data_IF_342039993639
#
_entry.id   IF_342039993639
#
_cell.length_a   1.000
_cell.length_b   1.000
_cell.length_c   1.000
_cell.angle_alpha   90.00
_cell.angle_beta   90.00
_cell.angle_gamma   90.00
#
_symmetry.space_group_name_H-M   'P 1'
#
loop_
_entity.id
_entity.type
_entity.pdbx_description
1 polymer ?
#
# COMPACT_ATOMS: atom_id res chain seq x y z
N UNK A 1 19.81 18.58 -7.32
CA UNK A 1 18.26 18.07 -7.42
C UNK A 1 17.56 19.64 -6.78
N UNK A 2 16.79 20.33 -7.31
CA UNK A 2 16.17 21.02 -6.97
C UNK A 2 14.94 20.85 -6.12
N UNK A 3 15.36 21.88 -4.34
CA UNK A 3 14.84 21.39 -3.29
C UNK A 3 13.95 22.70 -3.24
N UNK A 4 12.05 22.81 -2.93
CA UNK A 4 11.62 23.72 -2.69
C UNK A 4 10.92 23.17 -0.97
N UNK A 5 11.02 24.10 -0.22
CA UNK A 5 11.04 23.93 1.44
C UNK A 5 9.25 24.85 1.59
N UNK A 6 8.57 24.12 1.96
CA UNK A 6 7.13 24.74 2.00
C UNK A 6 7.07 25.57 3.22
N UNK A 7 7.24 26.53 3.20
CA UNK A 7 7.13 27.65 4.54
C UNK A 7 5.81 26.92 5.68
N UNK A 8 5.99 27.44 6.97
CA UNK A 8 4.83 27.14 7.75
C UNK A 8 3.37 28.08 7.04
N UNK A 9 2.50 26.94 7.62
CA UNK A 9 1.31 27.11 6.62
C UNK A 9 0.91 28.50 6.98
N UNK A 10 0.71 29.04 8.22
CA UNK A 10 0.66 30.53 8.87
C UNK A 10 1.66 31.83 7.65
N UNK A 11 2.58 31.22 7.16
CA UNK A 11 3.27 31.97 6.60
C UNK A 11 3.18 32.38 5.02
N UNK A 12 2.26 31.16 4.41
CA UNK A 12 1.97 31.35 3.07
C UNK A 12 0.56 31.14 2.88
N UNK A 13 -0.54 31.58 3.63
CA UNK A 13 -1.71 31.11 3.85
C UNK A 13 -2.35 32.56 2.77
N UNK A 14 -1.46 33.58 2.77
CA UNK A 14 -1.83 34.58 1.97
C UNK A 14 -1.53 34.45 0.37
N UNK A 15 -0.79 33.72 0.18
CA UNK A 15 -0.61 33.37 -1.54
C UNK A 15 -1.78 32.19 -1.70
N UNK A 16 -2.40 31.21 -1.03
CA UNK A 16 -3.90 30.34 -1.45
C UNK A 16 -4.18 31.34 -1.81
N UNK A 17 -5.02 30.87 -3.10
CA UNK A 17 -6.55 31.87 -3.34
C UNK A 17 -7.67 30.87 -3.13
N UNK A 18 -8.54 31.78 -2.50
CA UNK A 18 -9.78 31.15 -2.34
C UNK A 18 -9.41 30.01 -1.29
N UNK A 19 -8.75 29.76 -0.91
CA UNK A 19 -8.13 28.78 0.51
C UNK A 19 -7.84 27.51 -0.42
N UNK A 20 -7.73 27.39 -1.40
CA UNK A 20 -7.37 26.17 -2.39
C UNK A 20 -5.99 25.98 -2.52
N UNK A 21 -5.50 24.69 -1.46
CA UNK A 21 -4.41 24.64 -0.81
C UNK A 21 -3.81 23.27 -2.23
N UNK A 22 -4.37 22.89 -2.95
CA UNK A 22 -4.33 22.25 -3.76
C UNK A 22 -3.74 23.02 -5.15
N UNK A 23 -4.26 23.96 -5.05
CA UNK A 23 -4.07 24.83 -6.48
C UNK A 23 -2.67 25.40 -5.77
N UNK A 24 -2.25 26.10 -4.60
CA UNK A 24 -0.78 26.43 -4.48
C UNK A 24 0.46 25.46 -4.46
N UNK A 25 -0.13 23.92 -4.06
CA UNK A 25 0.87 22.65 -4.26
C UNK A 25 0.89 22.70 -5.52
N UNK A 26 -0.07 22.89 -6.80
CA UNK A 26 0.28 22.45 -8.38
C UNK A 26 1.14 23.84 -8.46
N UNK A 27 0.82 24.95 -8.10
CA UNK A 27 1.58 25.92 -9.28
C UNK A 27 3.66 25.74 -8.82
N UNK A 28 3.34 25.34 -7.12
CA UNK A 28 4.72 25.13 -6.52
C UNK A 28 5.38 23.73 -7.54
N UNK A 29 4.92 22.76 -8.29
CA UNK A 29 5.25 21.57 -8.71
C UNK A 29 5.35 22.06 -9.74
N UNK A 30 4.84 22.84 -10.87
CA UNK A 30 5.19 23.65 -11.78
C UNK A 30 6.12 24.57 -12.22
N UNK A 31 6.84 25.08 -10.59
CA UNK A 31 8.42 25.52 -10.98
C UNK A 31 9.39 24.12 -10.80
N UNK A 32 9.13 23.16 -10.40
CA UNK A 32 9.99 21.99 -10.69
C UNK A 32 10.35 21.47 -11.78
N UNK A 33 8.98 21.34 -12.78
CA UNK A 33 9.14 20.82 -13.71
C UNK A 33 9.49 21.62 -15.20
N UNK A 34 9.61 22.34 -15.25
CA UNK A 34 10.61 23.63 -15.90
C UNK A 34 11.91 22.80 -17.00
N UNK A 35 12.48 22.55 -16.14
CA UNK A 35 13.58 21.62 -16.23
C UNK A 35 13.50 20.64 -17.82
N UNK A 36 12.61 20.38 -18.02
CA UNK A 36 12.36 19.10 -19.37
C UNK A 36 13.31 17.88 -19.16
N UNK A 37 13.96 17.63 -18.20
CA UNK A 37 14.98 16.89 -17.83
C UNK A 37 13.68 15.23 -17.66
N UNK A 38 14.23 14.19 -17.81
CA UNK A 38 13.60 12.82 -17.58
C UNK A 38 13.67 12.06 -16.41
N UNK A 39 15.50 13.09 -15.61
CA UNK A 39 15.17 13.02 -14.40
C UNK A 39 14.51 13.78 -12.92
N UNK A 40 14.59 13.32 -12.26
CA UNK A 40 13.89 13.78 -10.74
C UNK A 40 13.89 15.16 -10.82
N UNK A 41 12.77 15.90 -10.87
CA UNK A 41 12.53 17.04 -11.09
C UNK A 41 12.62 17.71 -10.15
N UNK A 42 12.11 17.04 -8.73
CA UNK A 42 12.65 17.87 -7.35
C UNK A 42 12.17 17.31 -6.12
N UNK A 43 12.22 17.50 -5.29
CA UNK A 43 11.57 17.34 -3.87
C UNK A 43 10.72 18.87 -3.44
N UNK A 44 9.72 18.23 -2.88
CA UNK A 44 8.90 19.51 -1.98
C UNK A 44 8.37 18.97 -1.10
N UNK A 45 9.30 19.99 0.40
CA UNK A 45 9.19 19.64 1.76
C UNK A 45 8.30 19.74 2.29
N UNK A 46 7.00 19.07 2.90
CA UNK A 46 6.17 20.05 3.69
C UNK A 46 6.93 20.05 5.70
N UNK A 47 6.50 20.73 5.93
CA UNK A 47 6.47 21.68 7.12
C UNK A 47 5.39 21.46 7.93
N UNK A 48 4.28 21.05 7.63
CA UNK A 48 3.30 20.97 8.23
C UNK A 48 1.91 20.20 7.56
N UNK A 49 1.10 20.23 8.24
CA UNK A 49 -0.36 19.29 7.53
C UNK A 49 -1.39 20.52 6.50
N UNK A 50 -1.39 20.30 5.52
CA UNK A 50 -1.94 21.01 4.36
C UNK A 50 -3.33 20.34 3.89
N UNK A 51 -4.38 21.30 4.47
CA UNK A 51 -5.84 20.77 3.56
C UNK A 51 -5.77 20.62 2.10
N UNK A 52 -6.46 19.98 1.63
CA UNK A 52 -6.98 19.53 0.42
C UNK A 52 -8.64 19.48 -0.46
N UNK A 53 -8.79 20.42 -1.22
CA UNK A 53 -10.21 20.74 -1.26
C UNK A 53 -10.53 19.89 -2.37
N UNK A 54 -9.65 19.35 -3.19
CA UNK A 54 -9.62 18.14 -4.54
C UNK A 54 -7.97 17.30 -4.71
N UNK A 55 -8.58 15.74 -5.08
CA UNK A 55 -6.79 15.45 -5.70
C UNK A 55 -6.25 16.58 -6.15
N UNK A 56 -4.76 16.08 -5.42
CA UNK A 56 -3.65 16.75 -5.53
C UNK A 56 -2.52 15.77 -6.69
N UNK A 57 -2.74 15.95 -7.82
CA UNK A 57 -2.33 15.56 -8.59
C UNK A 57 -0.46 15.72 -9.07
N UNK A 58 0.24 14.98 -8.37
CA UNK A 58 1.51 14.65 -8.36
C UNK A 58 2.31 14.49 -9.78
N UNK A 59 3.16 15.54 -9.86
CA UNK A 59 4.00 15.60 -11.11
C UNK A 59 4.54 14.27 -11.26
N UNK A 60 5.32 13.90 -12.93
CA UNK A 60 6.10 12.69 -12.65
C UNK A 60 7.55 13.63 -11.95
N UNK A 61 7.95 12.69 -11.40
CA UNK A 61 9.80 13.08 -10.94
C UNK A 61 9.39 13.90 -9.88
N UNK A 62 8.53 14.03 -9.34
CA UNK A 62 8.35 14.61 -7.69
C UNK A 62 8.60 13.70 -6.45
N UNK A 63 9.51 14.26 -5.78
CA UNK A 63 9.40 13.44 -4.28
C UNK A 63 8.91 14.68 -3.23
N UNK A 64 7.74 14.00 -2.51
CA UNK A 64 6.98 14.51 -1.72
C UNK A 64 7.68 13.83 -0.21
N UNK A 65 8.32 14.76 0.49
CA UNK A 65 9.18 14.81 1.74
C UNK A 65 8.49 15.70 2.96
N UNK A 66 8.22 14.61 3.93
CA UNK A 66 7.54 15.50 5.09
C UNK A 66 8.94 15.76 5.85
N UNK A 67 8.95 16.62 7.28
CA UNK A 67 10.11 16.85 8.50
C UNK A 67 8.99 16.59 9.29
N UNK A 68 9.30 15.68 9.92
CA UNK A 68 8.82 15.39 11.24
C UNK A 68 9.39 16.23 12.31
N UNK A 69 8.24 16.82 13.15
CA UNK A 69 9.13 17.83 14.19
C UNK A 69 8.90 17.00 15.22
N UNK A 70 8.63 15.89 15.54
CA UNK A 70 8.47 15.01 16.85
C UNK A 70 8.90 13.48 16.90
N UNK A 71 8.84 12.89 17.65
CA UNK A 71 9.73 11.76 17.88
C UNK A 71 8.60 10.93 18.00
N UNK A 72 7.73 10.92 18.54
CA UNK A 72 6.88 10.03 19.34
C UNK A 72 5.19 9.86 18.81
N UNK A 73 4.59 11.27 18.19
CA UNK A 73 2.90 11.02 18.02
C UNK A 73 2.87 11.16 16.57
N UNK A 74 1.74 10.08 16.11
CA UNK A 74 1.03 9.61 14.69
C UNK A 74 0.31 10.74 14.38
N UNK A 75 -0.08 12.11 15.83
CA UNK A 75 -1.00 13.44 15.05
C UNK A 75 0.00 14.40 14.37
N UNK A 76 1.42 14.37 14.67
CA UNK A 76 2.06 15.52 14.44
C UNK A 76 2.85 15.10 13.42
N UNK A 77 2.58 14.54 12.26
CA UNK A 77 3.37 14.47 11.14
C UNK A 77 2.62 15.67 9.79
N UNK A 78 3.51 16.12 9.29
CA UNK A 78 3.27 16.58 7.86
C UNK A 78 2.60 15.76 6.84
N UNK A 79 1.91 16.12 6.18
CA UNK A 79 1.16 16.01 5.12
C UNK A 79 -0.09 16.44 4.86
N UNK A 80 -1.13 16.00 4.11
CA UNK A 80 -2.28 16.57 3.27
C UNK A 80 -3.53 16.03 4.17
N UNK A 81 -4.92 16.05 4.35
CA UNK A 81 -5.93 15.99 4.56
C UNK A 81 -6.99 16.30 4.06
N UNK A 82 -7.65 16.08 3.51
CA UNK A 82 -9.20 15.90 2.50
C UNK A 82 -9.87 16.76 3.77
N UNK A 83 -10.21 17.85 3.09
CA UNK A 83 -11.53 18.86 3.97
C UNK A 83 -12.83 18.32 3.38
N UNK A 84 -13.74 18.95 4.15
CA UNK A 84 -15.00 18.40 4.63
C UNK A 84 -16.18 18.52 2.86
N UNK A 85 -14.96 19.58 2.13
CA UNK A 85 -15.95 19.92 1.01
C UNK A 85 -14.74 19.24 -0.30
N UNK A 86 -14.20 18.26 0.23
CA UNK A 86 -13.09 17.49 -1.06
C UNK A 86 -14.24 17.27 -2.14
N UNK A 87 -13.23 17.49 -3.53
CA UNK A 87 -14.18 16.70 -4.66
C UNK A 87 -13.09 16.13 -5.17
N UNK A 88 -13.02 14.79 -5.27
CA UNK A 88 -12.35 13.74 -6.30
C UNK A 88 -12.30 12.54 -5.75
N UNK A 89 -11.65 12.01 -6.66
CA UNK A 89 -11.30 10.38 -6.04
C UNK A 89 -10.54 9.88 -5.03
N UNK A 90 -8.92 10.23 -5.05
CA UNK A 90 -8.01 10.17 -4.21
C UNK A 90 -7.41 11.81 -3.90
N UNK A 91 -7.11 11.63 -2.52
CA UNK A 91 -6.14 12.64 -1.41
C UNK A 91 -4.80 13.00 -2.30
N UNK A 92 -4.50 12.03 -2.97
CA UNK A 92 -2.99 12.55 -3.46
C UNK A 92 -3.09 11.40 -5.08
N UNK A 93 -2.48 11.50 -6.08
CA UNK A 93 -2.55 10.76 -7.28
C UNK A 93 -1.24 11.16 -7.84
N UNK A 94 -0.53 10.24 -8.39
CA UNK A 94 0.40 10.29 -9.30
C UNK A 94 -0.19 10.15 -10.90
N UNK A 95 -0.01 11.43 -11.62
CA UNK A 95 -0.47 11.15 -12.85
C UNK A 95 0.65 10.44 -13.91
N UNK A 96 0.06 9.77 -14.80
CA UNK A 96 1.21 9.11 -15.96
C UNK A 96 1.46 10.45 -16.53
N UNK A 97 3.11 10.38 -16.87
CA UNK A 97 3.13 11.30 -17.97
C UNK A 97 2.40 10.78 -18.91
N UNK A 98 2.06 12.01 -20.19
CA UNK A 98 1.62 11.83 -21.03
C UNK A 98 2.61 10.87 -22.42
N UNK A 99 3.58 10.27 -22.11
CA UNK A 99 4.33 9.59 -22.56
C UNK A 99 3.41 8.18 -22.87
N UNK A 100 3.46 7.17 -23.89
CA UNK A 100 3.01 6.55 -24.07
C UNK A 100 3.33 4.82 -23.68
N UNK A 101 4.26 5.40 -22.62
CA UNK A 101 5.06 4.42 -21.85
C UNK A 101 3.78 4.30 -20.65
N UNK A 102 4.01 3.11 -20.08
CA UNK A 102 3.34 2.73 -18.76
C UNK A 102 4.38 2.58 -17.55
N UNK A 103 5.35 3.16 -17.91
CA UNK A 103 6.31 3.41 -16.76
C UNK A 103 7.09 4.71 -17.05
N UNK A 104 6.46 5.84 -16.16
CA UNK A 104 6.76 6.90 -16.09
C UNK A 104 7.12 7.71 -15.35
N UNK A 105 7.29 7.27 -14.13
CA UNK A 105 7.46 8.12 -12.96
C UNK A 105 8.74 7.25 -11.90
N UNK A 106 9.86 7.32 -12.88
CA UNK A 106 11.05 7.63 -12.36
C UNK A 106 11.55 8.57 -11.54
N UNK A 107 12.34 7.95 -10.26
CA UNK A 107 12.25 8.66 -9.49
C UNK A 107 11.79 9.31 -8.22
N UNK A 108 9.90 9.09 -8.25
CA UNK A 108 9.21 9.65 -7.78
C UNK A 108 9.33 9.00 -6.45
N UNK A 109 8.43 10.09 -5.25
CA UNK A 109 8.79 8.90 -4.24
C UNK A 109 7.97 9.75 -3.15
N UNK A 110 7.56 9.37 -2.11
CA UNK A 110 6.76 9.96 -0.60
C UNK A 110 7.74 9.33 0.42
N UNK A 111 8.30 10.48 1.51
CA UNK A 111 8.96 9.93 2.76
C UNK A 111 8.28 10.74 3.67
N UNK A 112 8.09 10.43 4.42
CA UNK A 112 7.61 10.52 5.81
C UNK A 112 6.34 11.95 5.93
N UNK A 113 5.56 11.31 5.51
CA UNK A 113 4.55 11.92 4.87
C UNK A 113 3.08 11.02 5.54
N UNK A 114 1.92 11.87 5.91
CA UNK A 114 0.63 11.73 6.65
C UNK A 114 -0.31 12.02 5.67
N UNK A 115 -1.20 11.33 5.13
CA UNK A 115 -2.02 11.63 4.43
C UNK A 115 -3.71 11.13 5.66
N UNK A 116 -4.06 12.14 5.67
CA UNK A 116 -5.81 12.12 6.24
C UNK A 116 -6.63 12.01 5.24
N UNK A 117 -7.19 11.05 5.01
CA UNK A 117 -8.59 10.69 4.01
C UNK A 117 -9.65 10.96 4.83
N UNK A 118 -10.72 10.52 4.23
CA UNK A 118 -12.73 10.68 4.62
C UNK A 118 -13.33 9.51 4.58
N UNK A 119 -13.68 8.67 5.36
CA UNK A 119 -15.23 7.90 4.93
C UNK A 119 -15.52 8.02 3.15
N UNK A 120 -15.05 6.96 2.13
CA UNK A 120 -16.01 6.27 1.09
C UNK A 120 -14.77 7.62 -0.24
N UNK A 121 -13.41 7.87 0.62
CA UNK A 121 -12.32 8.37 0.02
C UNK A 121 -11.24 7.67 -0.35
N UNK A 122 -10.59 7.42 -1.22
CA UNK A 122 -9.17 7.05 -1.38
C UNK A 122 -8.36 7.55 -1.00
N UNK A 123 -6.86 7.15 -0.20
CA UNK A 123 -5.66 8.03 -0.18
C UNK A 123 -4.78 8.64 -1.09
N UNK A 124 -4.02 7.36 -1.01
CA UNK A 124 -2.89 7.42 -2.22
C UNK A 124 -2.56 6.54 -3.47
N UNK A 125 -2.97 7.08 -4.70
CA UNK A 125 -2.52 6.18 -5.24
C UNK A 125 -1.20 6.79 -6.41
N UNK A 126 0.15 5.73 -5.97
CA UNK A 126 1.30 5.83 -6.64
C UNK A 126 1.44 4.76 -8.28
N UNK A 127 0.96 5.91 -9.06
CA UNK A 127 0.78 5.42 -10.23
C UNK A 127 2.16 5.36 -11.37
N UNK A 128 2.17 4.18 -11.85
CA UNK A 128 3.67 4.40 -13.04
C UNK A 128 5.25 4.28 -12.51
N UNK A 129 4.84 4.34 -11.14
CA UNK A 129 6.36 3.97 -10.24
C UNK A 129 7.46 3.25 -11.47
N UNK A 130 8.78 3.23 -11.22
CA UNK A 130 9.59 2.57 -11.46
C UNK A 130 11.16 2.92 -11.03
N UNK A 131 12.05 2.00 -11.61
CA UNK A 131 13.03 2.03 -10.68
C UNK A 131 13.89 3.49 -10.22
N UNK A 132 14.11 3.51 -8.90
CA UNK A 132 14.25 4.73 -8.24
C UNK A 132 13.42 5.82 -7.63
N UNK A 133 12.21 5.06 -7.50
CA UNK A 133 11.19 5.41 -6.94
C UNK A 133 11.29 4.24 -5.65
N UNK A 134 9.89 5.49 -4.88
CA UNK A 134 9.67 4.54 -3.58
C UNK A 134 9.02 5.13 -2.82
N UNK A 135 8.78 4.69 -1.49
CA UNK A 135 7.41 4.76 -0.60
C UNK A 135 8.20 4.65 0.56
N UNK A 136 8.18 5.53 1.47
CA UNK A 136 8.71 5.71 3.04
C UNK A 136 8.40 6.16 4.22
N UNK A 137 8.15 5.27 5.15
CA UNK A 137 7.59 6.20 6.31
C UNK A 137 6.06 6.67 5.77
N UNK A 138 5.53 6.20 5.12
CA UNK A 138 4.14 6.86 4.70
C UNK A 138 2.94 6.68 5.85
N UNK A 139 2.06 7.07 6.34
CA UNK A 139 0.71 7.17 7.19
C UNK A 139 -0.29 7.00 5.98
N UNK A 140 -1.29 6.17 5.80
CA UNK A 140 -2.84 6.73 5.56
C UNK A 140 -3.85 6.04 6.40
N UNK A 141 -4.71 7.31 6.85
CA UNK A 141 -5.91 7.13 7.78
C UNK A 141 -6.86 7.33 7.06
N UNK A 142 -8.25 6.87 7.82
CA UNK A 142 -9.37 7.85 7.76
C UNK A 142 -10.00 7.69 6.59
N UNK A 143 -9.79 6.70 5.25
CA UNK A 143 -10.62 6.26 4.28
C UNK A 143 -11.95 5.26 3.78
N UNK A 144 -12.58 4.94 5.30
CA UNK A 144 -13.33 4.17 5.32
C UNK A 144 -14.06 3.05 4.45
N UNK A 145 -15.21 2.91 4.17
CA UNK A 145 -15.58 2.21 3.72
C UNK A 145 -15.59 2.57 1.77
N UNK A 146 -15.59 1.18 1.28
CA UNK A 146 -15.60 0.87 0.07
C UNK A 146 -14.67 1.84 -0.66
N UNK A 147 -13.36 2.36 0.09
CA UNK A 147 -12.12 2.89 -0.20
C UNK A 147 -11.04 2.03 -0.06
N UNK A 148 -9.69 3.14 -0.97
CA UNK A 148 -8.19 2.08 -0.83
C UNK A 148 -7.69 3.29 -0.22
N UNK A 149 -7.17 2.43 0.55
CA UNK A 149 -5.32 3.72 1.44
C UNK A 149 -4.13 3.54 0.27
N UNK A 150 -3.82 2.63 0.25
CA UNK A 150 -2.84 2.78 -0.96
C UNK A 150 -2.53 1.99 -2.22
N UNK A 151 -3.13 2.31 -3.20
CA UNK A 151 -3.10 1.85 -4.54
C UNK A 151 -1.05 1.73 -5.28
N UNK A 152 -0.93 0.81 -5.49
CA UNK A 152 0.65 0.90 -6.31
C UNK A 152 0.34 -0.12 -7.84
N UNK A 153 1.20 0.80 -8.26
CA UNK A 153 1.19 0.62 -9.87
C UNK A 153 2.20 0.92 -10.29
N UNK A 154 3.16 -0.22 -11.18
CA UNK A 154 4.42 -0.01 -11.75
C UNK A 154 5.32 -0.83 -11.41
N UNK A 155 7.04 -0.68 -11.42
CA UNK A 155 7.69 -2.04 -11.75
C UNK A 155 9.01 -1.49 -11.01
N UNK A 156 9.46 -2.62 -9.96
CA UNK A 156 10.95 -2.20 -9.43
C UNK A 156 11.04 -1.52 -8.44
N UNK A 157 10.12 -1.06 -7.48
CA UNK A 157 10.76 -0.33 -6.41
C UNK A 157 10.41 -0.66 -4.84
N UNK A 158 10.72 -0.03 -3.88
CA UNK A 158 10.32 -0.73 -2.92
C UNK A 158 9.18 0.95 -1.99
N UNK A 159 8.26 -0.24 -1.14
CA UNK A 159 7.49 0.02 -0.24
C UNK A 159 7.80 -0.15 1.30
N UNK A 160 8.05 0.66 1.81
CA UNK A 160 8.66 0.81 3.25
C UNK A 160 7.93 1.35 4.35
N UNK A 161 7.80 0.69 5.78
CA UNK A 161 7.63 1.51 6.97
C UNK A 161 5.74 2.48 6.28
N UNK A 162 5.09 1.58 5.91
CA UNK A 162 3.72 1.92 5.92
C UNK A 162 2.61 1.51 6.47
N UNK A 163 1.95 2.63 7.09
CA UNK A 163 0.46 2.33 7.74
C UNK A 163 -0.51 2.55 7.42
N UNK A 164 -1.58 1.56 7.09
CA UNK A 164 -2.96 2.17 6.13
C UNK A 164 -3.82 1.52 7.09
N UNK A 165 -4.85 3.02 7.50
CA UNK A 165 -5.98 2.89 8.69
C UNK A 165 -6.87 2.86 8.11
N UNK A 166 -7.81 2.01 7.96
CA UNK A 166 -9.55 2.30 6.89
C UNK A 166 -10.62 3.47 8.80
N UNK A 167 -9.67 3.32 9.73
CA UNK A 167 -10.40 3.69 10.94
C UNK A 167 -10.72 5.48 10.25
N UNK A 168 -12.54 5.86 11.09
CA UNK A 168 -12.78 7.36 10.64
C UNK A 168 -13.36 7.48 12.25
N UNK A 169 -12.90 8.60 12.07
CA UNK A 169 -12.83 9.86 13.59
C UNK A 169 -12.41 9.17 14.88
N UNK A 170 -10.87 7.84 14.77
CA UNK A 170 -10.97 7.14 15.77
C UNK A 170 -11.85 6.18 16.56
N UNK A 171 -12.72 5.79 15.81
CA UNK A 171 -13.21 4.60 16.16
C UNK A 171 -12.60 3.08 15.17
N UNK A 172 -11.37 2.70 15.86
CA UNK A 172 -10.97 1.65 15.71
C UNK A 172 -11.40 0.15 16.47
N UNK A 173 -12.94 -0.13 16.12
CA UNK A 173 -13.64 -0.98 16.79
C UNK A 173 -13.82 -1.99 15.79
N UNK A 174 -13.33 -2.07 14.68
CA UNK A 174 -14.03 -3.03 13.86
C UNK A 174 -13.24 -2.78 12.54
N UNK A 175 -12.93 -3.75 10.89
CA UNK A 175 -12.90 -3.95 9.91
C UNK A 175 -14.01 -3.00 8.65
N UNK A 176 -13.96 -1.89 8.48
CA UNK A 176 -14.45 -0.83 7.11
C UNK A 176 -15.17 -2.40 5.82
N UNK A 177 -16.29 -2.27 5.72
CA UNK A 177 -16.92 -2.72 4.55
C UNK A 177 -16.22 -2.32 3.16
N UNK A 178 -15.71 -3.07 2.60
CA UNK A 178 -15.15 -2.70 1.18
C UNK A 178 -14.14 -1.94 1.01
N UNK A 179 -13.72 -1.82 2.53
CA UNK A 179 -12.20 -1.47 2.73
C UNK A 179 -10.97 -1.84 1.76
N UNK A 180 -9.82 -1.50 1.39
CA UNK A 180 -8.40 -1.92 0.88
C UNK A 180 -7.14 -0.84 1.94
N UNK A 181 -6.40 -1.81 2.52
CA UNK A 181 -5.24 -1.38 2.90
C UNK A 181 -4.33 -0.72 1.47
N UNK A 182 -3.99 -2.13 0.96
CA UNK A 182 -3.14 -1.94 -0.07
C UNK A 182 -3.33 -2.71 -1.27
N UNK A 183 -3.55 -2.04 -2.54
CA UNK A 183 -4.00 -2.79 -3.49
C UNK A 183 -2.73 -2.52 -4.50
N UNK A 184 -2.24 -3.75 -5.28
CA UNK A 184 -1.28 -4.17 -6.08
C UNK A 184 -1.26 -3.93 -7.26
N UNK A 185 -1.68 -3.06 -8.12
CA UNK A 185 -2.04 -3.01 -9.76
C UNK A 185 -3.23 -2.78 -10.03
N UNK A 186 -3.71 -1.66 -11.40
CA UNK A 186 -4.31 -1.56 -12.41
C UNK A 186 -4.03 -2.74 -13.68
N UNK A 187 -2.86 -3.15 -13.53
CA UNK A 187 -2.00 -3.83 -14.76
C UNK A 187 -1.15 -3.66 -14.59
N UNK A 188 -0.61 -5.57 -14.17
CA UNK A 188 0.61 -5.62 -14.27
C UNK A 188 1.82 -4.64 -13.42
N UNK A 189 1.75 -5.32 -11.87
CA UNK A 189 2.98 -4.97 -11.10
C UNK A 189 4.05 -5.85 -11.29
N UNK A 190 4.82 -5.42 -11.23
CA UNK A 190 6.37 -6.35 -10.97
C UNK A 190 7.58 -6.10 -9.86
N UNK A 191 7.61 -7.15 -9.71
CA UNK A 191 9.19 -6.64 -8.65
C UNK A 191 9.01 -5.51 -7.92
N UNK A 192 7.90 -5.32 -7.19
CA UNK A 192 7.73 -4.73 -5.62
C UNK A 192 7.87 -5.37 -4.55
N UNK A 193 8.78 -4.53 -3.45
CA UNK A 193 9.14 -5.08 -2.05
C UNK A 193 8.42 -4.39 -1.44
N UNK A 194 7.39 -4.71 -0.56
CA UNK A 194 6.71 -4.13 0.77
C UNK A 194 7.27 -5.05 1.79
N UNK A 195 7.37 -4.22 2.73
CA UNK A 195 8.46 -4.46 3.70
C UNK A 195 8.17 -3.20 5.10
N UNK A 196 7.92 -4.05 6.18
CA UNK A 196 7.22 -3.20 7.59
C UNK A 196 6.32 -2.47 7.48
N UNK A 197 5.08 -3.80 6.41
CA UNK A 197 3.90 -2.63 6.67
C UNK A 197 2.54 -2.90 7.17
N UNK A 198 1.64 -2.32 7.68
CA UNK A 198 0.68 -2.44 8.70
C UNK A 198 -0.86 -2.30 8.00
N UNK A 199 -1.51 -3.23 7.69
CA UNK A 199 -3.51 -2.88 7.66
C UNK A 199 -4.05 -2.83 8.73
N UNK A 200 -4.56 -2.10 9.59
CA UNK A 200 -5.45 -1.47 10.28
C UNK A 200 -7.33 -1.68 10.16
N UNK A 201 -8.21 -2.09 10.15
CA UNK A 201 -9.65 -1.77 10.25
C UNK A 201 -9.86 -1.84 9.27
N UNK A 202 -9.58 -2.67 8.27
CA UNK A 202 -9.64 -2.91 6.82
C UNK A 202 -10.48 -4.24 6.71
N UNK A 203 -11.52 -4.71 5.56
CA UNK A 203 -11.87 -5.35 5.45
C UNK A 203 -10.91 -6.61 4.37
N UNK A 204 -10.12 -5.38 3.33
CA UNK A 204 -8.87 -6.48 2.60
C UNK A 204 -7.52 -5.32 3.25
N UNK A 205 -6.83 -6.39 3.25
CA UNK A 205 -5.22 -5.95 3.97
C UNK A 205 -4.54 -5.67 2.49
N UNK A 206 -3.72 -6.88 2.11
CA UNK A 206 -2.74 -7.05 0.77
C UNK A 206 -3.70 -7.36 -0.11
N UNK A 207 -4.33 -6.46 -1.11
CA UNK A 207 -5.09 -7.28 -2.38
C UNK A 207 -3.92 -7.02 -3.54
N UNK A 208 -3.83 -8.23 -4.22
CA UNK A 208 -3.38 -8.52 -5.52
C UNK A 208 -3.85 -8.62 -7.19
N UNK A 209 -4.02 -7.81 -8.35
CA UNK A 209 -4.55 -8.86 -9.33
C UNK A 209 -3.72 -9.43 -10.37
N UNK A 210 -2.92 -8.85 -11.06
CA UNK A 210 -1.95 -8.87 -12.17
C UNK A 210 -0.41 -8.47 -11.97
N UNK A 211 0.23 -9.56 -10.25
CA UNK A 211 0.87 -8.84 -9.89
C UNK A 211 2.18 -10.36 -9.82
N UNK A 212 3.23 -10.04 -9.98
CA UNK A 212 4.58 -10.61 -10.32
C UNK A 212 6.13 -10.20 -9.04
N UNK A 213 6.37 -11.50 -9.15
CA UNK A 213 7.75 -11.58 -8.12
C UNK A 213 7.61 -10.36 -7.30
N UNK A 214 6.42 -10.65 -6.19
CA UNK A 214 5.86 -9.41 -5.32
C UNK A 214 6.62 -10.00 -4.07
N UNK A 215 7.49 -9.09 -3.12
CA UNK A 215 8.08 -9.65 -1.91
C UNK A 215 7.35 -9.16 -0.63
N UNK A 216 6.85 -9.36 0.33
CA UNK A 216 6.13 -8.61 1.64
C UNK A 216 6.83 -9.42 2.45
N UNK A 217 7.45 -8.66 3.35
CA UNK A 217 8.19 -9.07 4.45
C UNK A 217 7.82 -7.86 5.80
N UNK A 218 7.44 -8.53 6.76
CA UNK A 218 7.37 -8.13 8.29
C UNK A 218 5.73 -7.64 8.22
N UNK A 219 5.06 -8.25 7.78
CA UNK A 219 2.87 -7.57 7.55
C UNK A 219 2.48 -7.76 8.73
N UNK A 220 2.27 -6.76 9.36
CA UNK A 220 1.09 -7.04 10.24
C UNK A 220 -0.33 -6.64 9.77
N UNK A 221 -1.21 -7.35 10.59
CA UNK A 221 -2.43 -7.20 10.09
C UNK A 221 -3.53 -7.18 11.56
N UNK A 222 -4.22 -5.93 11.66
CA UNK A 222 -5.18 -5.65 12.56
C UNK A 222 -6.41 -5.46 12.07
N UNK A 223 -7.34 -6.35 13.24
CA UNK A 223 -8.70 -5.69 13.12
C UNK A 223 -8.74 -5.97 11.05
N UNK A 224 -8.40 -6.45 10.28
CA UNK A 224 -8.72 -7.16 9.12
C UNK A 224 -9.39 -8.16 9.11
N UNK A 225 -10.14 -8.09 7.89
CA UNK A 225 -11.11 -9.37 8.38
C UNK A 225 -10.32 -10.59 7.04
N UNK A 226 -9.47 -10.04 6.17
CA UNK A 226 -8.94 -10.68 5.03
C UNK A 226 -7.73 -9.88 5.05
N UNK A 227 -6.56 -10.43 5.65
CA UNK A 227 -5.55 -9.64 5.62
C UNK A 227 -4.33 -9.90 4.05
N UNK A 228 -4.85 -11.18 3.03
CA UNK A 228 -4.51 -11.54 2.21
C UNK A 228 -5.04 -11.85 0.75
N UNK A 229 -5.42 -11.26 -0.32
CA UNK A 229 -6.49 -11.47 -1.23
C UNK A 229 -5.49 -11.56 -2.44
N UNK A 230 -5.88 -12.92 -3.78
CA UNK A 230 -5.42 -12.63 -4.99
C UNK A 230 -6.85 -13.16 -5.78
N UNK A 231 -6.43 -11.84 -6.74
CA UNK A 231 -8.07 -11.65 -7.66
C UNK A 231 -7.70 -12.47 -8.97
N UNK A 232 -6.42 -12.80 -9.10
CA UNK A 232 -6.28 -12.76 -10.65
C UNK A 232 -4.97 -14.09 -10.71
N UNK A 233 -3.73 -13.55 -10.76
CA UNK A 233 -2.41 -14.57 -11.45
C UNK A 233 -1.10 -14.08 -10.48
N UNK A 234 -1.33 -14.93 -9.50
CA UNK A 234 0.00 -15.05 -8.09
C UNK A 234 0.66 -15.29 -8.88
N UNK A 235 2.48 -15.01 -9.47
CA UNK A 235 3.36 -15.57 -10.22
C UNK A 235 4.62 -15.28 -8.90
N UNK A 236 5.21 -15.78 -8.61
CA UNK A 236 6.49 -15.68 -7.76
C UNK A 236 5.83 -14.43 -6.43
N UNK A 237 4.91 -14.96 -5.54
CA UNK A 237 4.61 -14.08 -4.44
C UNK A 237 5.59 -15.20 -3.46
N UNK A 238 6.05 -13.64 -2.57
CA UNK A 238 7.28 -14.33 -1.44
C UNK A 238 6.56 -13.55 -0.62
N UNK A 239 6.03 -14.54 0.82
CA UNK A 239 5.38 -13.33 1.79
C UNK A 239 5.96 -13.94 3.22
N UNK A 240 6.66 -12.97 4.03
CA UNK A 240 7.70 -13.74 5.43
C UNK A 240 7.28 -12.82 6.10
N UNK A 241 6.89 -13.18 7.41
CA UNK A 241 6.90 -13.13 8.72
C UNK A 241 5.38 -12.00 8.61
N UNK A 242 4.24 -12.81 7.89
CA UNK A 242 3.22 -12.44 8.47
C UNK A 242 2.28 -12.49 9.77
N UNK A 243 2.29 -11.20 10.26
CA UNK A 243 1.23 -11.91 11.81
C UNK A 243 -0.16 -10.61 11.89
N UNK A 244 -1.20 -11.40 11.55
CA UNK A 244 -2.57 -11.55 11.32
C UNK A 244 -3.07 -11.44 12.63
N UNK A 245 -3.55 -10.69 13.34
CA UNK A 245 -4.41 -10.27 14.33
C UNK A 245 -5.91 -10.09 14.36
N UNK A 246 -6.72 -10.84 15.02
CA UNK A 246 -7.95 -10.45 15.36
C UNK A 246 -9.10 -11.17 13.63
N UNK A 247 -8.43 -12.22 13.21
CA UNK A 247 -9.14 -12.27 11.91
C UNK A 247 -9.05 -14.01 12.39
N UNK A 248 -9.79 -14.52 11.72
CA UNK A 248 -9.81 -16.49 11.40
C UNK A 248 -9.35 -16.88 9.72
N UNK A 249 -9.06 -15.54 8.84
CA UNK A 249 -8.53 -15.56 7.51
C UNK A 249 -7.11 -15.53 7.35
N UNK A 250 -6.73 -16.08 6.47
CA UNK A 250 -5.40 -15.82 6.76
C UNK A 250 -5.30 -15.45 4.89
N UNK A 251 -5.90 -16.55 3.78
CA UNK A 251 -5.40 -15.73 2.27
C UNK A 251 -6.63 -16.44 1.45
N UNK A 252 -7.59 -15.23 1.13
CA UNK A 252 -8.28 -16.00 0.05
C UNK A 252 -8.24 -15.93 -1.56
N UNK A 253 -8.40 -16.95 -2.35
CA UNK A 253 -7.86 -17.25 -3.71
C UNK A 253 -8.65 -17.57 -4.90
N UNK A 254 -10.34 -17.45 -4.07
CA UNK A 254 -11.21 -18.06 -4.65
C UNK A 254 -11.89 -17.45 -5.82
N UNK A 255 -11.02 -15.99 -5.92
CA UNK A 255 -11.74 -14.85 -7.35
C UNK A 255 -10.16 -15.20 -8.81
N UNK A 256 -9.18 -16.21 -8.35
CA UNK A 256 -8.01 -16.44 -8.99
C UNK A 256 -8.66 -17.23 -10.70
N UNK A 257 -8.13 -16.31 -11.52
CA UNK A 257 -8.72 -17.24 -12.59
C UNK A 257 -7.92 -18.20 -14.00
N UNK A 258 -6.56 -17.76 -13.53
CA UNK A 258 -5.66 -17.85 -14.07
C UNK A 258 -4.25 -18.56 -13.02
N UNK A 259 -4.08 -20.03 -13.43
CA UNK A 259 -3.02 -20.52 -12.36
C UNK A 259 -2.01 -21.45 -13.03
N UNK A 260 -1.25 -20.53 -13.98
CA UNK A 260 -0.66 -20.98 -14.81
C UNK A 260 0.78 -20.51 -14.27
N UNK A 261 1.54 -21.68 -13.53
CA UNK A 261 2.65 -20.59 -12.85
C UNK A 261 2.79 -20.42 -11.63
N UNK A 262 1.51 -20.10 -11.37
CA UNK A 262 1.40 -19.46 -9.52
C UNK A 262 2.75 -20.73 -8.22
N UNK A 263 3.42 -19.46 -7.87
CA UNK A 263 3.85 -20.11 -6.54
C UNK A 263 3.77 -19.36 -5.70
N UNK A 264 3.17 -19.24 -4.63
CA UNK A 264 2.82 -18.49 -3.55
C UNK A 264 3.85 -19.04 -2.02
N UNK A 265 4.87 -18.10 -1.66
CA UNK A 265 4.98 -18.92 -0.26
C UNK A 265 4.68 -17.69 0.92
N UNK A 266 4.47 -18.31 1.82
CA UNK A 266 3.88 -17.69 3.12
C UNK A 266 4.53 -18.32 4.30
N UNK A 267 4.75 -17.54 4.79
CA UNK A 267 5.33 -17.93 6.66
C UNK A 267 4.57 -16.91 7.67
N UNK A 268 4.60 -17.44 8.95
CA UNK A 268 3.95 -16.45 9.73
C UNK A 268 4.00 -17.38 10.82
N UNK A 269 3.32 -16.06 11.81
CA UNK A 269 1.88 -16.57 12.51
C UNK A 269 1.06 -15.67 13.37
N UNK A 270 -0.39 -16.75 13.30
CA UNK A 270 -1.80 -15.76 14.06
C UNK A 270 -1.48 -15.31 14.98
N UNK A 271 -1.83 -13.93 15.73
CA UNK A 271 -1.83 -13.94 17.18
C UNK A 271 -2.50 -14.59 17.84
N UNK A 272 -3.22 -15.24 18.07
CA UNK A 272 -4.57 -15.50 18.74
C UNK A 272 -4.66 -17.27 18.90
N UNK A 273 -3.10 -17.88 18.20
CA UNK A 273 -2.72 -19.33 18.10
C UNK A 273 -3.80 -20.33 17.43
N UNK A 274 -4.92 -19.67 16.70
CA UNK A 274 -6.29 -19.95 15.90
C UNK A 274 -5.86 -20.95 14.81
N UNK A 275 -4.94 -20.74 14.17
CA UNK A 275 -4.56 -21.14 12.92
C UNK A 275 -5.68 -20.16 11.54
N UNK A 276 -4.84 -19.83 10.31
CA UNK A 276 -5.39 -19.27 9.62
C UNK A 276 -6.32 -19.77 8.39
N UNK A 277 -7.38 -19.71 7.53
CA UNK A 277 -8.40 -20.40 6.68
C UNK A 277 -7.63 -19.36 5.46
N UNK A 278 -7.53 -20.79 4.88
CA UNK A 278 -7.04 -20.48 3.72
C UNK A 278 -8.39 -20.97 2.62
N UNK A 279 -8.67 -19.93 1.57
CA UNK A 279 -9.63 -20.45 0.72
C UNK A 279 -9.31 -20.30 -0.96
N UNK A 280 -9.26 -21.59 -1.19
CA UNK A 280 -8.93 -21.99 -3.06
C UNK A 280 -10.46 -21.22 -3.71
N UNK A 281 -9.56 -21.85 -5.16
CA UNK A 281 -10.95 -21.53 -6.66
C UNK A 281 -11.64 -22.34 -6.31
N UNK A 282 -11.11 -23.82 -5.73
CA UNK A 282 -11.99 -24.47 -5.97
C UNK A 282 -13.63 -24.83 -5.16
N UNK A 283 -13.34 -23.31 -4.39
CA UNK A 283 -14.63 -23.22 -3.31
C UNK A 283 -14.37 -24.08 -1.75
N UNK A 284 -13.26 -24.96 -1.58
CA UNK A 284 -12.63 -25.86 -0.50
C UNK A 284 -11.92 -24.66 0.16
N UNK A 285 -11.75 -24.97 1.55
CA UNK A 285 -11.10 -24.37 2.52
C UNK A 285 -9.74 -25.40 2.95
N UNK A 286 -8.76 -24.53 3.18
CA UNK A 286 -7.34 -25.27 4.06
C UNK A 286 -7.50 -24.16 5.38
N UNK A 287 -7.27 -24.83 6.36
CA UNK A 287 -6.63 -24.61 7.75
C UNK A 287 -4.98 -24.52 8.03
N UNK A 288 -4.50 -23.47 7.87
CA UNK A 288 -3.20 -23.45 8.70
C UNK A 288 -2.92 -23.89 9.96
N UNK A 289 -1.85 -24.19 10.37
CA UNK A 289 -1.60 -24.40 12.00
C UNK A 289 -1.50 -22.84 12.25
N UNK A 290 -1.57 -22.81 13.16
CA UNK A 290 -1.10 -21.03 14.08
C UNK A 290 0.14 -20.66 13.71
N UNK A 291 0.99 -21.55 13.26
CA UNK A 291 2.73 -21.41 13.40
C UNK A 291 2.58 -22.11 12.03
N UNK A 292 2.97 -21.52 10.56
CA UNK A 292 2.92 -21.96 9.58
C UNK A 292 3.73 -21.02 8.58
N UNK A 293 4.51 -22.36 7.64
CA UNK A 293 5.38 -22.41 6.51
C UNK A 293 4.88 -23.01 5.65
N UNK A 294 4.09 -22.50 4.65
CA UNK A 294 3.22 -22.86 3.07
C UNK A 294 3.91 -22.69 2.01
N UNK A 295 4.09 -23.64 1.05
CA UNK A 295 4.04 -23.35 0.09
C UNK A 295 2.85 -23.50 -0.98
N UNK A 296 2.66 -22.89 -1.77
CA UNK A 296 1.11 -23.26 -2.45
C UNK A 296 1.58 -23.36 -4.17
N UNK A 297 1.27 -24.13 -4.50
CA UNK A 297 1.51 -24.43 -5.84
C UNK A 297 0.63 -24.66 -6.52
N UNK A 298 0.10 -23.87 -7.77
CA UNK A 298 -1.19 -23.93 -8.54
C UNK A 298 -0.81 -23.82 -10.47
N UNK A 299 -1.35 -25.36 -10.94
CA UNK A 299 -1.10 -25.48 -12.51
C UNK A 299 -2.57 -25.92 -12.91
N UNK A 300 -2.90 -26.26 -13.79
CA UNK A 300 -4.01 -26.68 -14.28
C UNK A 300 -4.54 -28.14 -13.80
N UNK A 301 -3.91 -28.60 -13.15
CA UNK A 301 -4.16 -29.73 -12.95
C UNK A 301 -5.46 -29.56 -11.27
N UNK A 302 -4.53 -28.72 -10.36
CA UNK A 302 -5.03 -28.17 -9.17
C UNK A 302 -4.34 -27.35 -8.13
N UNK A 303 -4.68 -27.28 -7.22
CA UNK A 303 -3.90 -26.45 -5.96
C UNK A 303 -3.16 -27.46 -5.17
N UNK A 304 -1.67 -26.97 -4.82
CA UNK A 304 -0.96 -28.24 -3.94
C UNK A 304 -0.36 -27.45 -2.93
N UNK A 305 -0.97 -27.88 -1.64
CA UNK A 305 -0.54 -27.02 -0.14
C UNK A 305 0.45 -27.41 0.37
N UNK A 306 1.87 -27.67 0.89
CA UNK A 306 2.75 -28.11 1.64
C UNK A 306 3.11 -27.21 2.35
N UNK A 307 3.01 -27.93 3.47
CA UNK A 307 3.56 -27.47 5.05
C UNK A 307 5.49 -27.87 5.16
N UNK A 308 5.73 -26.65 4.72
CA UNK A 308 7.36 -27.15 4.90
C UNK A 308 7.62 -27.22 6.60
N UNK A 309 7.04 -26.80 7.17
CA UNK A 309 7.65 -26.99 8.58
C UNK A 309 7.46 -28.81 9.21
N UNK A 310 6.14 -29.36 8.49
CA UNK A 310 5.60 -30.92 9.38
C UNK A 310 6.19 -31.75 8.55
N UNK A 311 7.04 -31.19 7.33
CA UNK A 311 8.05 -32.00 6.18
C UNK A 311 9.39 -31.98 6.53
N UNK A 312 9.94 -31.14 7.64
CA UNK A 312 11.29 -30.93 8.34
C UNK A 312 10.60 -31.61 9.52
N UNK A 313 10.18 -31.52 10.54
CA UNK A 313 9.92 -32.35 11.72
C UNK A 313 9.32 -34.18 11.08
N UNK A 314 8.41 -34.41 10.11
CA UNK A 314 8.79 -35.92 9.67
C UNK A 314 10.08 -36.07 9.35
N UNK A 315 10.85 -35.62 8.80
CA UNK A 315 12.10 -35.84 8.38
C UNK A 315 13.17 -36.19 9.57
N UNK A 316 12.99 -35.22 10.68
CA UNK A 316 13.75 -35.06 11.60
C UNK A 316 13.44 -36.57 12.34
N UNK A 317 12.10 -37.44 12.48
CA UNK A 317 11.76 -37.86 13.35
C UNK A 317 11.86 -39.36 12.45
N UNK A 318 12.29 -39.28 11.51
CA UNK A 318 12.80 -40.43 10.50
C UNK A 318 14.14 -40.62 10.52
N UNK A 319 15.00 -40.19 10.88
CA UNK A 319 16.61 -39.94 10.84
C UNK A 319 16.85 -40.19 12.22
N UNK A 320 15.75 -40.81 13.53
CA UNK A 320 16.27 -41.24 15.19
C UNK A 320 15.23 -42.39 14.77
#
# INVERSE_FOLDING_TARGET
MKKIIIPLKEEVEAEVIDGDWTGYFEKIQNKLNKSGSRQRSGTIVLTDSYPLNRTFNVGSHVELNGEFKAKHHIGSSCGFYATENFNGDWVLKWNKSNSRSYYSNFGSGINKIHVQSKNGLNGVYFRGAQQSAGIYNLIVRGFGENSIGLRLGGDTYAVRDVFSDAAVGGDDSFAREGSTAFELGERRVLSIRLENITSHNCEYGVVWGDAHQITIENYESELTTIPLVCTYNPRGINIRNICPRHTENLLNLDKVRWWHNCLIKIDGQMSDNKGGLIKLPTGETFKASSTFDLVIEADKAGVNITNMREMREFYRKSKN
#
